data_IF_718777329113
#
_entry.id   IF_718777329113
#
_cell.length_a   1.000
_cell.length_b   1.000
_cell.length_c   1.000
_cell.angle_alpha   90.00
_cell.angle_beta   90.00
_cell.angle_gamma   90.00
#
_symmetry.space_group_name_H-M   'P 1'
#
loop_
_entity.id
_entity.type
_entity.pdbx_description
1 polymer ?
#
# COMPACT_ATOMS: atom_id res chain seq x y z
N UNK A 1 -10.14 26.13 -7.03
CA UNK A 1 -9.43 25.43 -6.71
C UNK A 1 -8.01 24.85 -6.48
N UNK A 2 -7.00 24.89 -6.73
CA UNK A 2 -6.08 23.99 -7.18
C UNK A 2 -6.11 22.29 -7.06
N UNK A 3 -6.12 21.35 -8.04
CA UNK A 3 -6.11 20.88 -8.06
C UNK A 3 -5.23 19.68 -7.67
N UNK A 4 -5.19 19.09 -6.48
CA UNK A 4 -3.89 17.85 -6.08
C UNK A 4 -2.93 17.03 -7.26
N UNK A 5 -2.06 17.60 -7.03
CA UNK A 5 -0.71 17.08 -7.89
C UNK A 5 -0.43 15.45 -7.49
N UNK A 6 -1.69 14.88 -8.52
CA UNK A 6 -1.13 13.14 -8.86
C UNK A 6 0.41 13.06 -8.85
N UNK A 7 1.12 12.71 -8.20
CA UNK A 7 2.82 12.14 -8.56
C UNK A 7 2.93 10.57 -8.48
N UNK A 8 1.95 9.62 -8.31
CA UNK A 8 1.78 8.29 -8.99
C UNK A 8 0.36 7.80 -8.37
N UNK A 9 0.19 7.20 -9.76
CA UNK A 9 -1.10 6.15 -9.37
C UNK A 9 -0.75 4.89 -10.07
N UNK A 10 -1.34 3.68 -9.34
CA UNK A 10 -0.77 2.63 -9.73
C UNK A 10 -2.20 2.36 -9.44
N UNK A 11 -2.73 1.42 -10.68
CA UNK A 11 -3.85 0.76 -10.39
C UNK A 11 -3.85 -0.78 -11.44
N UNK A 12 -4.64 -1.53 -10.44
CA UNK A 12 -4.56 -2.81 -10.85
C UNK A 12 -3.44 -3.91 -10.38
N UNK A 13 -2.95 -3.32 -9.29
CA UNK A 13 -2.06 -4.27 -8.54
C UNK A 13 -2.71 -5.73 -8.59
N UNK A 14 -1.77 -6.64 -9.19
CA UNK A 14 -2.01 -8.13 -8.74
C UNK A 14 -2.54 -8.21 -7.49
N UNK A 15 -3.69 -8.83 -7.32
CA UNK A 15 -4.62 -8.51 -6.16
C UNK A 15 -5.89 -9.53 -6.28
N UNK A 16 -5.96 -10.94 -6.33
CA UNK A 16 -7.28 -11.11 -6.38
C UNK A 16 -8.06 -11.52 -4.82
N UNK A 17 -6.54 -11.47 -4.16
CA UNK A 17 -6.92 -11.97 -2.58
C UNK A 17 -7.87 -10.77 -1.75
N UNK A 18 -8.67 -11.27 -1.20
CA UNK A 18 -9.68 -10.97 0.12
C UNK A 18 -9.05 -10.86 1.12
N UNK A 19 -8.76 -9.58 1.68
CA UNK A 19 -8.05 -10.04 3.21
C UNK A 19 -9.12 -9.69 4.35
N UNK A 20 -9.04 -9.93 5.18
CA UNK A 20 -9.22 -9.70 6.75
C UNK A 20 -8.70 -8.03 7.16
N UNK A 21 -10.15 -7.49 7.69
CA UNK A 21 -9.85 -6.27 8.26
C UNK A 21 -8.34 -6.17 8.89
N UNK A 22 -8.27 -6.92 9.67
CA UNK A 22 -7.35 -6.92 10.85
C UNK A 22 -5.87 -6.70 10.02
N UNK A 23 -6.12 -7.61 9.25
CA UNK A 23 -4.57 -7.82 8.79
C UNK A 23 -3.55 -6.63 8.03
N UNK A 24 -4.47 -5.56 7.04
CA UNK A 24 -4.72 -4.67 7.10
C UNK A 24 -4.60 -3.64 7.74
N UNK A 25 -4.76 -3.95 8.89
CA UNK A 25 -4.80 -2.43 10.08
C UNK A 25 -3.19 -2.75 10.71
N UNK A 26 -2.73 -4.00 10.73
CA UNK A 26 -1.57 -4.49 11.04
C UNK A 26 -0.89 -3.69 10.61
N UNK A 27 -0.17 -4.09 8.98
CA UNK A 27 0.56 -3.65 8.01
C UNK A 27 -0.12 -1.88 8.42
N UNK A 28 -1.05 -1.03 7.80
CA UNK A 28 -1.06 -0.04 7.89
C UNK A 28 -0.93 1.10 9.48
N UNK A 29 -0.76 0.56 10.31
CA UNK A 29 -0.05 1.00 11.41
C UNK A 29 0.97 0.47 12.01
N UNK A 30 1.53 -0.88 11.65
CA UNK A 30 3.04 -1.37 11.77
C UNK A 30 3.73 -0.31 11.40
N UNK A 31 3.68 0.36 10.43
CA UNK A 31 5.18 1.20 9.55
C UNK A 31 5.01 2.14 10.36
N UNK A 32 5.88 2.26 11.39
CA UNK A 32 6.13 3.28 12.16
C UNK A 32 7.57 4.48 12.36
N UNK A 33 8.12 3.14 11.52
CA UNK A 33 10.36 3.64 11.86
C UNK A 33 10.75 4.20 10.12
N UNK A 34 11.10 5.35 10.40
CA UNK A 34 11.47 5.44 9.21
C UNK A 34 13.29 4.52 8.82
N UNK A 35 12.92 3.33 7.51
CA UNK A 35 13.90 2.71 7.38
C UNK A 35 13.91 3.50 5.85
N UNK A 36 15.13 3.47 5.01
CA UNK A 36 15.58 3.72 3.71
C UNK A 36 15.21 3.15 3.18
N UNK A 37 13.97 3.46 1.72
CA UNK A 37 13.80 2.85 0.78
C UNK A 37 14.58 2.65 0.03
N UNK A 38 14.81 1.50 -1.00
CA UNK A 38 15.46 1.48 -2.31
C UNK A 38 15.07 2.98 -3.03
N UNK A 39 16.21 3.22 -3.76
CA UNK A 39 16.34 4.44 -4.60
C UNK A 39 15.52 4.19 -5.69
N UNK A 40 14.66 5.42 -6.16
CA UNK A 40 13.76 4.89 -7.32
C UNK A 40 14.42 4.53 -8.74
N UNK A 41 15.17 4.77 -8.85
CA UNK A 41 16.47 4.27 -9.99
C UNK A 41 16.21 2.58 -10.26
N UNK A 42 15.61 2.02 -9.08
CA UNK A 42 15.62 0.16 -8.99
C UNK A 42 14.32 0.30 -9.98
N UNK A 43 14.02 -0.44 -10.70
CA UNK A 43 12.51 -0.85 -11.44
C UNK A 43 12.03 -1.94 -11.28
N UNK A 44 13.04 -2.86 -10.68
CA UNK A 44 12.32 -4.43 -10.52
C UNK A 44 13.73 -5.03 -9.02
N UNK A 45 12.62 -6.39 -9.17
CA UNK A 45 13.18 -7.26 -8.37
C UNK A 45 13.12 -8.84 -9.27
N UNK A 46 14.62 -8.85 -9.00
CA UNK A 46 14.45 -10.33 -9.73
C UNK A 46 14.93 -11.70 -8.65
N UNK A 47 14.18 -12.79 -8.39
CA UNK A 47 14.11 -13.82 -7.73
C UNK A 47 15.46 -14.92 -8.07
N UNK A 48 16.47 -15.31 -7.09
CA UNK A 48 17.32 -16.68 -7.26
C UNK A 48 16.23 -17.42 -7.54
N UNK A 49 16.82 -18.84 -7.82
CA UNK A 49 15.87 -20.30 -7.12
C UNK A 49 16.10 -21.06 -6.20
N UNK A 50 17.51 -20.39 -5.61
CA UNK A 50 17.92 -20.59 -4.22
C UNK A 50 16.97 -19.83 -3.47
N UNK A 51 16.85 -18.28 -3.64
CA UNK A 51 15.49 -17.14 -2.34
C UNK A 51 14.53 -18.17 -2.78
N UNK A 52 13.52 -18.50 -3.71
CA UNK A 52 12.29 -18.87 -4.02
C UNK A 52 12.52 -20.24 -2.72
N UNK A 53 13.59 -21.40 -3.06
CA UNK A 53 13.67 -22.36 -1.99
C UNK A 53 13.51 -22.04 -0.91
N UNK A 54 14.59 -21.13 -0.34
CA UNK A 54 14.18 -20.72 1.11
C UNK A 54 13.06 -19.80 1.85
N UNK A 55 12.43 -19.23 0.69
CA UNK A 55 10.99 -18.92 0.65
C UNK A 55 9.56 -19.58 1.36
N UNK A 56 9.98 -20.73 0.57
CA UNK A 56 9.06 -22.36 0.98
C UNK A 56 9.21 -23.24 1.71
N UNK A 57 10.70 -22.61 2.38
CA UNK A 57 11.30 -23.41 3.56
C UNK A 57 10.97 -22.31 5.06
N UNK A 58 11.12 -21.02 4.84
CA UNK A 58 11.35 -19.59 6.28
C UNK A 58 10.57 -19.15 6.15
N UNK A 59 9.38 -18.69 5.05
CA UNK A 59 8.46 -17.25 5.11
C UNK A 59 7.47 -17.59 5.25
N UNK A 60 7.13 -18.52 3.84
CA UNK A 60 5.68 -19.14 3.31
C UNK A 60 4.47 -17.97 3.51
N UNK A 61 3.27 -18.20 2.76
CA UNK A 61 3.18 -19.61 2.66
C UNK A 61 3.79 -19.92 1.37
N UNK A 62 3.41 -21.74 1.01
CA UNK A 62 4.13 -22.12 -0.25
C UNK A 62 3.55 -21.49 -1.34
N UNK A 63 4.59 -21.20 -2.65
CA UNK A 63 3.53 -20.63 -3.71
C UNK A 63 4.27 -21.00 -5.19
N UNK A 64 3.94 -20.64 -5.96
CA UNK A 64 4.47 -20.75 -7.16
C UNK A 64 6.04 -19.92 -7.25
N UNK A 65 7.08 -19.68 -8.15
CA UNK A 65 8.02 -18.50 -8.42
C UNK A 65 7.26 -17.35 -9.05
N UNK A 66 7.00 -17.69 -10.07
CA UNK A 66 6.53 -16.56 -11.16
C UNK A 66 5.64 -15.66 -10.33
N UNK A 67 5.02 -16.09 -9.25
CA UNK A 67 3.73 -15.51 -8.28
C UNK A 67 4.34 -14.54 -7.26
N UNK A 68 5.43 -14.90 -6.69
CA UNK A 68 5.99 -14.55 -5.75
C UNK A 68 6.74 -13.53 -6.48
N UNK A 69 7.40 -13.46 -7.47
CA UNK A 69 8.38 -12.85 -7.84
C UNK A 69 7.55 -11.46 -8.50
N UNK A 70 6.04 -11.62 -8.91
CA UNK A 70 5.22 -10.74 -9.16
C UNK A 70 4.57 -10.02 -8.15
N UNK A 71 4.50 -10.77 -7.19
CA UNK A 71 4.02 -9.93 -5.07
C UNK A 71 5.12 -9.28 -4.99
N UNK A 72 6.37 -9.60 -5.23
CA UNK A 72 7.81 -8.65 -4.52
C UNK A 72 7.71 -7.45 -5.89
N UNK A 73 7.89 -7.51 -7.16
CA UNK A 73 7.44 -6.59 -7.81
C UNK A 73 6.89 -5.69 -7.53
N UNK A 74 5.72 -5.54 -7.59
CA UNK A 74 4.23 -4.89 -6.92
C UNK A 74 4.68 -4.38 -5.57
N UNK A 75 5.31 -5.08 -4.72
CA UNK A 75 5.45 -4.25 -3.44
C UNK A 75 6.68 -3.56 -3.73
N UNK A 76 7.45 -3.92 -4.53
CA UNK A 76 8.58 -2.67 -4.59
C UNK A 76 8.17 -0.94 -5.01
N UNK A 77 6.80 -1.16 -5.95
CA UNK A 77 6.38 0.24 -6.25
C UNK A 77 5.89 0.77 -5.39
N UNK A 78 5.71 0.19 -3.67
CA UNK A 78 4.62 1.40 -3.21
C UNK A 78 5.91 1.35 -1.94
N UNK A 79 5.81 2.50 -2.04
CA UNK A 79 6.67 3.01 -0.21
C UNK A 79 7.10 2.55 0.56
N UNK A 80 8.03 2.34 1.04
CA UNK A 80 8.54 1.88 2.69
C UNK A 80 7.89 -0.01 2.77
N UNK A 81 7.19 -0.33 1.93
CA UNK A 81 6.70 -2.04 1.90
C UNK A 81 8.45 -2.59 1.91
N UNK A 82 9.56 -2.22 0.42
CA UNK A 82 10.20 -2.86 0.31
C UNK A 82 11.79 -1.89 1.28
N UNK A 83 12.27 -2.21 2.38
CA UNK A 83 13.51 -0.94 2.73
C UNK A 83 14.39 -1.50 3.12
N UNK A 84 15.31 -1.22 3.36
CA UNK A 84 17.22 -1.16 3.38
C UNK A 84 17.37 -1.60 4.78
N UNK A 85 17.91 -2.20 5.38
CA UNK A 85 18.58 -2.26 6.72
C UNK A 85 20.02 -2.55 6.96
N UNK A 86 20.49 -2.87 5.68
CA UNK A 86 22.28 -3.12 5.60
C UNK A 86 22.56 -2.96 3.78
N UNK A 87 23.80 -2.61 3.63
CA UNK A 87 23.98 -2.58 2.27
C UNK A 87 23.56 -3.74 1.34
N UNK A 88 23.33 -5.15 2.15
CA UNK A 88 23.17 -6.37 1.51
C UNK A 88 22.09 -7.31 1.49
N UNK A 89 21.12 -6.78 2.48
CA UNK A 89 20.41 -6.84 3.36
C UNK A 89 18.67 -5.66 3.66
N UNK A 90 17.99 -6.84 3.02
CA UNK A 90 16.48 -5.72 2.70
C UNK A 90 15.49 -6.21 3.47
N UNK A 91 14.41 -5.38 3.80
CA UNK A 91 13.44 -6.00 5.06
C UNK A 91 11.82 -6.02 4.01
N UNK A 92 11.28 -7.19 3.81
CA UNK A 92 9.66 -6.44 3.53
C UNK A 92 8.80 -6.36 4.56
N UNK A 93 7.37 -5.22 4.93
CA UNK A 93 6.87 -4.98 5.51
C UNK A 93 7.36 -4.95 7.12
N UNK A 94 8.52 -4.48 7.23
CA UNK A 94 9.08 -4.55 8.82
C UNK A 94 9.55 -6.31 9.04
N UNK A 95 9.29 -7.46 8.60
CA UNK A 95 8.87 -8.81 9.51
C UNK A 95 9.75 -9.80 8.06
N UNK A 96 9.93 -9.71 6.82
CA UNK A 96 9.95 -10.46 6.06
C UNK A 96 11.85 -10.16 5.18
N UNK A 97 13.09 -10.83 5.94
CA UNK A 97 14.15 -10.51 6.22
C UNK A 97 14.73 -11.25 4.79
N UNK A 98 15.62 -10.54 4.09
CA UNK A 98 16.56 -10.38 2.73
C UNK A 98 17.27 -10.23 2.98
N UNK A 99 18.45 -11.21 1.92
CA UNK A 99 19.51 -10.84 1.12
C UNK A 99 19.44 -10.66 0.13
N UNK A 100 20.06 -9.52 -0.43
CA UNK A 100 19.96 -9.22 -1.65
C UNK A 100 21.32 -8.34 -2.42
N UNK A 101 21.76 -8.15 -4.09
CA UNK A 101 22.40 -8.04 -4.79
C UNK A 101 21.82 -7.23 -5.38
N UNK A 102 22.88 -6.12 -6.19
CA UNK A 102 22.75 -4.62 -6.78
C UNK A 102 23.18 -5.19 -8.51
N UNK A 103 22.22 -5.27 -9.23
CA UNK A 103 22.68 -5.25 -10.63
C UNK A 103 22.08 -4.75 -11.38
N UNK A 104 22.45 -3.42 -11.92
CA UNK A 104 22.28 -2.27 -12.33
C UNK A 104 21.31 -1.67 -11.76
N UNK A 105 19.67 -2.00 -12.41
CA UNK A 105 18.55 -1.60 -12.20
C UNK A 105 17.89 -2.70 -11.74
N UNK A 106 18.13 -3.42 -11.22
CA UNK A 106 17.68 -4.80 -10.34
C UNK A 106 18.72 -5.06 -9.01
N UNK A 107 17.06 -5.74 -8.61
CA UNK A 107 17.44 -6.17 -6.91
C UNK A 107 17.29 -7.31 -6.90
N UNK A 108 18.23 -8.41 -7.16
CA UNK A 108 18.32 -9.30 -6.66
C UNK A 108 18.42 -10.09 -5.63
N UNK A 109 17.19 -10.67 -5.40
CA UNK A 109 16.95 -11.70 -4.01
C UNK A 109 17.54 -12.38 -3.79
N UNK A 110 19.20 -12.96 -3.37
CA UNK A 110 19.52 -13.77 -3.22
C UNK A 110 19.25 -15.20 -2.06
N UNK A 111 18.70 -14.75 -1.10
CA UNK A 111 17.86 -15.37 -0.25
C UNK A 111 16.91 -15.11 0.72
N UNK A 112 16.18 -15.81 1.41
CA UNK A 112 15.06 -14.96 2.59
C UNK A 112 16.21 -15.71 3.51
N UNK A 113 15.75 -14.87 5.05
CA UNK A 113 16.19 -15.76 6.16
C UNK A 113 15.33 -16.10 6.87
N UNK A 114 14.20 -15.37 6.53
CA UNK A 114 12.43 -15.82 7.89
C UNK A 114 11.90 -14.23 8.11
N UNK A 115 11.09 -14.65 9.04
CA UNK A 115 10.11 -14.23 9.05
C UNK A 115 10.59 -13.45 10.69
N UNK A 116 10.88 -12.14 10.90
CA UNK A 116 11.14 -11.90 12.16
C UNK A 116 10.53 -12.00 13.09
N UNK A 117 8.63 -12.25 12.88
CA UNK A 117 7.67 -12.61 13.51
C UNK A 117 7.83 -13.78 13.94
N UNK A 118 8.12 -14.87 13.32
CA UNK A 118 8.50 -16.42 13.29
C UNK A 118 9.78 -16.82 14.24
N UNK A 119 10.91 -15.78 14.08
CA UNK A 119 12.07 -15.90 14.76
C UNK A 119 12.81 -14.92 15.05
N UNK A 120 12.41 -15.17 16.43
CA UNK A 120 12.85 -13.81 17.50
C UNK A 120 14.51 -13.48 17.03
N UNK A 121 14.76 -14.57 17.25
CA UNK A 121 16.54 -14.05 16.37
C UNK A 121 16.86 -13.37 15.27
N UNK A 122 15.97 -13.31 14.17
CA UNK A 122 16.30 -12.51 13.36
C UNK A 122 15.89 -10.68 13.56
N UNK A 123 14.93 -10.36 15.06
CA UNK A 123 15.10 -9.07 14.89
C UNK A 123 16.36 -8.49 15.66
N UNK A 124 16.99 -9.50 16.24
CA UNK A 124 18.37 -8.67 16.61
C UNK A 124 19.44 -8.07 15.65
N UNK A 125 19.59 -9.06 14.54
CA UNK A 125 20.29 -9.11 12.95
C UNK A 125 21.00 -7.75 12.81
N UNK A 126 20.67 -6.62 13.68
CA UNK A 126 21.78 -5.47 13.76
C UNK A 126 22.88 -5.56 14.12
N UNK A 127 22.63 -6.20 15.61
CA UNK A 127 24.15 -6.45 16.19
C UNK A 127 25.00 -7.48 15.53
N UNK A 128 24.43 -8.47 14.99
CA UNK A 128 25.27 -9.33 13.91
C UNK A 128 26.00 -8.47 12.61
N UNK A 129 26.76 -7.55 12.83
CA UNK A 129 27.65 -7.36 11.82
C UNK A 129 28.47 -7.83 11.97
N UNK A 130 28.66 -8.98 11.90
CA UNK A 130 30.29 -10.06 12.00
C UNK A 130 29.47 -11.62 11.97
N UNK A 131 28.40 -12.14 11.31
CA UNK A 131 27.96 -13.15 10.86
C UNK A 131 28.75 -13.34 9.24
N UNK A 132 29.77 -13.59 9.74
CA UNK A 132 30.76 -14.54 8.25
C UNK A 132 29.27 -15.40 8.54
N UNK A 133 28.70 -15.49 6.96
CA UNK A 133 28.17 -17.00 6.58
C UNK A 133 29.18 -17.69 6.13
N UNK A 134 30.11 -18.23 7.24
CA UNK A 134 30.64 -19.23 6.80
C UNK A 134 29.96 -20.14 6.54
N UNK A 135 28.93 -20.74 5.57
CA UNK A 135 28.61 -21.97 5.07
C UNK A 135 27.99 -22.60 6.56
N UNK A 136 28.21 -23.04 7.48
CA UNK A 136 28.37 -24.47 8.43
C UNK A 136 27.82 -24.75 9.46
N UNK A 137 27.50 -23.84 10.49
CA UNK A 137 26.92 -23.82 11.53
C UNK A 137 25.63 -23.05 11.98
N UNK A 138 24.36 -24.18 12.21
CA UNK A 138 24.00 -24.00 13.44
C UNK A 138 22.50 -22.86 13.45
N UNK A 139 22.42 -22.48 12.78
CA UNK A 139 21.10 -21.59 12.82
C UNK A 139 19.82 -22.23 11.84
N UNK A 140 19.27 -23.46 12.44
CA UNK A 140 17.91 -23.69 12.08
C UNK A 140 16.55 -22.61 11.86
N UNK A 141 16.44 -22.13 10.99
CA UNK A 141 15.84 -20.74 10.28
C UNK A 141 14.39 -21.41 9.64
N UNK A 142 14.68 -23.19 9.65
CA UNK A 142 13.46 -23.95 8.90
C UNK A 142 12.26 -23.87 9.68
N UNK A 143 11.13 -23.52 9.25
CA UNK A 143 9.59 -23.37 9.58
C UNK A 143 9.47 -24.78 9.51
N UNK A 144 8.40 -25.38 10.41
CA UNK A 144 7.56 -26.66 10.40
C UNK A 144 6.33 -26.35 9.00
N UNK A 145 6.49 -27.42 8.58
CA UNK A 145 5.22 -27.31 7.17
C UNK A 145 3.98 -26.73 7.62
N UNK A 146 3.37 -26.92 9.08
CA UNK A 146 2.08 -26.08 9.94
C UNK A 146 2.29 -24.73 10.35
N UNK A 147 3.62 -24.48 10.46
CA UNK A 147 3.66 -22.83 10.36
C UNK A 147 4.12 -22.43 9.02
N UNK A 148 4.20 -23.05 8.03
CA UNK A 148 4.49 -22.83 6.43
C UNK A 148 3.10 -22.23 5.95
N UNK A 149 2.07 -23.48 6.38
CA UNK A 149 0.92 -23.09 5.86
C UNK A 149 -0.02 -21.87 6.73
N UNK A 150 0.51 -21.87 7.96
CA UNK A 150 -0.55 -20.44 8.67
C UNK A 150 -0.16 -19.12 8.06
N UNK A 151 0.91 -18.96 7.66
CA UNK A 151 1.79 -17.61 7.55
C UNK A 151 0.76 -17.17 6.17
N UNK A 152 0.74 -15.79 5.79
CA UNK A 152 -0.32 -15.13 4.97
C UNK A 152 1.16 -14.11 4.12
N UNK A 153 0.52 -14.16 2.95
CA UNK A 153 1.42 -13.65 2.15
C UNK A 153 1.22 -11.57 2.37
N UNK A 154 2.49 -10.80 2.33
CA UNK A 154 1.88 -9.68 2.47
C UNK A 154 0.90 -8.67 1.39
N UNK A 155 0.00 -8.10 2.44
CA UNK A 155 -1.38 -7.77 1.89
C UNK A 155 -0.82 -6.66 0.46
N UNK A 156 -1.41 -7.02 -0.33
CA UNK A 156 -0.86 -6.12 -1.95
C UNK A 156 -2.46 -5.19 -1.96
N UNK A 157 -2.60 -3.56 -2.18
CA UNK A 157 -3.52 -2.82 -2.33
C UNK A 157 -3.92 -2.92 -3.65
N UNK A 158 -5.69 -3.12 -3.81
CA UNK A 158 -5.50 -3.16 -5.67
C UNK A 158 -5.61 -2.13 -6.17
N UNK A 159 -4.85 -0.91 -5.60
CA UNK A 159 -4.57 0.20 -6.26
C UNK A 159 -3.71 1.42 -4.93
N UNK A 160 -3.11 2.05 -5.63
CA UNK A 160 -2.48 2.85 -4.65
C UNK A 160 -1.96 4.73 -5.54
N UNK A 161 -2.69 5.43 -5.47
CA UNK A 161 -2.34 6.62 -5.45
C UNK A 161 -1.21 7.47 -4.42
N UNK A 162 -0.33 8.19 -4.91
CA UNK A 162 0.37 9.13 -4.23
C UNK A 162 -0.11 10.63 -4.65
N UNK A 163 -0.37 11.07 -3.92
CA UNK A 163 -0.73 12.45 -4.25
C UNK A 163 -0.53 14.07 -3.08
N UNK A 164 0.10 15.07 -3.80
CA UNK A 164 0.45 16.22 -3.05
C UNK A 164 -0.50 17.12 -2.93
N UNK A 165 -0.64 17.49 -1.43
CA UNK A 165 -1.30 19.30 -1.06
C UNK A 165 -0.34 20.13 -1.30
N UNK A 166 -0.78 20.96 -0.69
CA UNK A 166 0.36 22.40 -0.21
C UNK A 166 1.00 22.16 0.43
N UNK A 167 1.31 21.15 1.57
CA UNK A 167 2.14 21.21 2.92
C UNK A 167 2.47 19.56 3.09
N UNK A 168 1.22 19.16 2.52
CA UNK A 168 0.90 16.84 3.08
C UNK A 168 1.10 16.54 1.94
N UNK A 169 1.71 15.92 2.18
CA UNK A 169 1.43 14.29 1.00
C UNK A 169 0.24 13.59 1.68
N UNK A 170 0.13 12.57 0.51
CA UNK A 170 -1.06 11.33 0.95
C UNK A 170 -0.91 10.45 0.33
N UNK A 171 -0.64 9.18 0.68
CA UNK A 171 -0.89 7.92 0.26
C UNK A 171 -2.00 7.06 0.59
N UNK A 172 -2.69 7.21 -0.53
CA UNK A 172 -3.87 5.64 -0.41
C UNK A 172 -4.02 4.51 -1.20
N UNK A 173 -4.39 4.00 -0.30
CA UNK A 173 -4.15 2.57 -0.57
C UNK A 173 -5.90 2.04 -0.10
N UNK A 174 -6.37 1.27 -1.50
CA UNK A 174 -7.52 0.39 -1.51
C UNK A 174 -6.99 -1.07 -1.43
N UNK A 175 -7.99 -1.46 -0.74
CA UNK A 175 -7.58 -3.10 -0.80
C UNK A 175 -9.41 -3.46 -0.54
N UNK A 176 -9.46 -4.78 -1.11
CA UNK A 176 -10.69 -5.59 -1.28
C UNK A 176 -10.69 -6.63 0.47
N UNK A 177 -11.87 -6.52 0.87
CA UNK A 177 -11.90 -6.97 2.52
C UNK A 177 -13.27 -7.76 2.01
N UNK A 178 -13.07 -8.45 3.05
CA UNK A 178 -14.10 -9.93 3.28
C UNK A 178 -15.17 -9.32 4.65
N UNK A 179 -16.05 -8.44 4.79
CA UNK A 179 -17.06 -8.61 5.85
C UNK A 179 -18.37 -9.34 5.39
N UNK A 180 -17.95 -10.31 6.33
CA UNK A 180 -18.66 -11.43 7.00
C UNK A 180 -18.99 -12.47 5.25
N UNK A 181 -20.23 -12.64 4.78
CA UNK A 181 -19.71 -13.47 3.55
C UNK A 181 -20.08 -12.26 2.07
N UNK A 182 -19.75 -11.02 2.71
CA UNK A 182 -19.92 -9.91 1.09
C UNK A 182 -18.04 -9.79 1.04
N UNK A 183 -18.34 -9.21 0.01
CA UNK A 183 -16.53 -8.76 -0.30
C UNK A 183 -16.62 -6.95 -0.66
N UNK A 184 -16.09 -5.98 0.51
CA UNK A 184 -16.37 -4.94 0.26
C UNK A 184 -14.79 -4.42 -0.13
N UNK A 185 -14.99 -2.82 -0.16
CA UNK A 185 -13.52 -2.38 -0.40
C UNK A 185 -13.18 -1.57 0.22
N UNK A 186 -12.15 -1.24 1.22
CA UNK A 186 -11.85 0.12 2.10
C UNK A 186 -10.95 0.41 1.66
N UNK A 187 -10.28 1.69 1.94
CA UNK A 187 -9.74 3.00 1.56
C UNK A 187 -9.21 3.56 2.91
N UNK A 188 -7.65 3.20 2.83
CA UNK A 188 -6.54 3.70 3.70
C UNK A 188 -6.13 5.11 2.98
N UNK A 189 -5.99 6.28 3.53
CA UNK A 189 -5.26 7.22 3.70
C UNK A 189 -4.11 7.73 4.44
N UNK A 190 -3.10 7.73 4.29
CA UNK A 190 -2.05 8.02 4.72
C UNK A 190 -2.14 9.83 4.76
N UNK A 191 -1.70 10.56 5.96
CA UNK A 191 -1.34 11.95 6.02
C UNK A 191 -0.15 12.18 6.79
N UNK A 192 1.21 12.66 5.14
CA UNK A 192 2.23 12.98 5.58
C UNK A 192 2.68 14.10 5.55
N UNK A 193 3.40 14.63 6.68
CA UNK A 193 3.88 16.42 6.92
C UNK A 193 5.05 16.44 7.18
N UNK A 194 6.43 17.10 6.59
CA UNK A 194 7.22 17.07 6.88
C UNK A 194 8.20 15.38 7.15
N UNK A 195 7.63 14.62 6.06
CA UNK A 195 8.14 13.44 6.11
C UNK A 195 7.85 12.75 7.49
N UNK A 196 7.03 13.25 8.27
CA UNK A 196 6.04 12.60 9.52
C UNK A 196 4.72 12.22 9.29
N UNK A 197 4.53 10.65 9.58
CA UNK A 197 2.82 10.17 9.88
C UNK A 197 2.07 11.03 10.62
N UNK A 198 1.26 12.25 10.30
CA UNK A 198 -0.06 12.72 10.84
C UNK A 198 -0.92 11.79 11.50
N UNK A 199 -1.51 11.51 10.22
CA UNK A 199 -2.69 10.54 10.48
C UNK A 199 -2.84 9.48 9.88
N UNK A 200 -4.07 8.12 10.02
CA UNK A 200 -3.97 7.13 9.10
C UNK A 200 -6.08 7.36 9.24
N UNK A 201 -6.47 7.77 8.13
CA UNK A 201 -7.79 7.53 7.87
C UNK A 201 -8.26 6.68 7.42
N UNK A 202 -9.16 5.81 7.62
CA UNK A 202 -9.79 4.85 7.22
C UNK A 202 -10.87 5.20 6.66
N UNK A 203 -11.64 5.26 5.41
CA UNK A 203 -12.72 5.28 4.39
C UNK A 203 -13.35 3.85 3.94
N UNK A 204 -14.45 3.57 4.51
CA UNK A 204 -15.63 2.92 3.76
C UNK A 204 -16.19 3.98 2.65
N UNK A 205 -16.23 3.49 1.57
CA UNK A 205 -17.07 3.96 -0.11
C UNK A 205 -18.70 3.99 0.19
N UNK A 206 -19.15 2.72 1.16
CA UNK A 206 -20.13 2.46 1.48
C UNK A 206 -20.60 3.27 2.54
N UNK A 207 -20.12 4.17 2.88
CA UNK A 207 -20.45 4.42 4.46
C UNK A 207 -19.87 5.88 4.12
N UNK A 208 -21.11 7.10 4.08
CA UNK A 208 -20.31 8.87 3.69
C UNK A 208 -20.37 9.05 5.27
N UNK A 209 -20.89 8.55 5.91
CA UNK A 209 -21.05 9.32 7.09
C UNK A 209 -19.79 9.43 8.11
N UNK A 210 -18.63 8.95 7.30
CA UNK A 210 -17.34 9.11 8.50
C UNK A 210 -17.02 10.21 8.78
N UNK A 211 -16.02 10.63 9.47
CA UNK A 211 -15.16 11.92 9.78
C UNK A 211 -14.79 12.54 8.30
N UNK A 212 -15.25 14.48 8.73
CA UNK A 212 -15.25 14.98 7.32
C UNK A 212 -14.17 14.91 6.23
N UNK A 213 -13.49 14.88 5.45
CA UNK A 213 -12.09 14.42 4.38
C UNK A 213 -12.08 15.25 3.96
N UNK A 214 -10.61 15.67 4.13
CA UNK A 214 -9.89 16.59 3.07
C UNK A 214 -10.16 17.10 1.96
N UNK A 215 -10.61 18.23 1.53
CA UNK A 215 -10.54 18.90 -0.39
C UNK A 215 -10.13 18.07 -1.39
N UNK A 216 -8.49 17.91 -0.72
CA UNK A 216 -8.01 16.98 -2.02
C UNK A 216 -8.11 15.44 -1.75
N UNK A 217 -7.97 14.83 -0.62
CA UNK A 217 -8.62 13.33 -0.67
C UNK A 217 -9.79 13.34 -1.34
N UNK A 218 -11.06 13.94 -1.20
CA UNK A 218 -12.35 14.25 -1.91
C UNK A 218 -12.17 14.13 -3.17
N UNK A 219 -11.49 15.46 -3.53
CA UNK A 219 -11.24 15.06 -5.49
C UNK A 219 -10.47 14.18 -5.71
N UNK A 220 -9.54 13.59 -5.24
CA UNK A 220 -8.85 12.15 -5.80
C UNK A 220 -10.14 11.00 -5.70
N UNK A 221 -10.96 10.77 -4.27
CA UNK A 221 -12.14 9.56 -4.66
C UNK A 221 -13.12 10.02 -5.81
N UNK A 222 -13.13 11.28 -6.04
CA UNK A 222 -14.24 11.53 -7.19
C UNK A 222 -13.12 11.46 -8.46
N UNK A 223 -12.15 11.40 -8.54
CA UNK A 223 -11.42 11.45 -9.83
C UNK A 223 -11.02 9.59 -10.06
N UNK A 224 -11.65 8.77 -8.99
CA UNK A 224 -11.32 7.46 -8.59
C UNK A 224 -12.33 6.69 -9.29
N UNK A 225 -13.45 7.60 -9.40
CA UNK A 225 -14.72 7.45 -9.74
C UNK A 225 -16.10 6.95 -8.49
N UNK A 226 -15.58 7.51 -7.21
CA UNK A 226 -16.31 7.29 -6.30
C UNK A 226 -17.15 9.18 -5.62
N UNK A 227 -17.64 9.13 -7.45
CA UNK A 227 -18.22 10.53 -7.15
C UNK A 227 -19.68 10.53 -6.26
N UNK A 228 -19.93 9.34 -6.30
CA UNK A 228 -21.64 9.34 -5.31
C UNK A 228 -21.14 9.14 -3.95
N UNK A 229 -20.30 8.71 -3.70
CA UNK A 229 -19.43 8.90 -2.07
C UNK A 229 -19.36 10.38 -1.87
N UNK A 230 -18.43 11.06 -3.17
CA UNK A 230 -18.16 12.48 -1.92
C UNK A 230 -19.53 13.26 -2.37
N UNK A 231 -20.36 13.04 -3.16
CA UNK A 231 -21.73 13.92 -2.87
C UNK A 231 -22.48 13.47 -1.60
N UNK A 232 -22.66 12.26 -1.24
CA UNK A 232 -23.31 12.18 -0.08
C UNK A 232 -22.56 12.58 1.34
N UNK A 233 -21.34 12.38 0.90
CA UNK A 233 -20.10 12.83 2.71
C UNK A 233 -20.27 13.94 1.90
N UNK A 234 -20.36 15.13 1.20
CA UNK A 234 -20.38 16.78 1.12
C UNK A 234 -22.01 17.14 1.52
N UNK A 235 -23.29 16.39 1.41
CA UNK A 235 -24.51 16.78 1.95
C UNK A 235 -24.62 16.39 3.14
N UNK A 236 -23.77 15.41 3.85
CA UNK A 236 -24.14 14.68 5.44
C UNK A 236 -23.07 15.91 6.01
N UNK A 237 -21.69 16.98 5.77
CA UNK A 237 -20.89 17.57 6.48
C UNK A 237 -21.91 18.60 5.81
N UNK A 238 -21.64 19.41 5.00
CA UNK A 238 -22.10 20.65 4.25
C UNK A 238 -23.47 20.67 3.66
N UNK A 239 -24.17 20.91 3.84
CA UNK A 239 -25.62 20.57 3.22
C UNK A 239 -26.00 22.03 2.79
N UNK A 240 -25.62 23.18 3.37
CA UNK A 240 -26.25 24.65 2.85
C UNK A 240 -25.05 24.60 2.00
N UNK A 241 -23.71 24.07 2.17
CA UNK A 241 -23.03 24.60 0.74
C UNK A 241 -23.18 23.56 -0.47
N UNK A 242 -23.54 22.04 -0.50
CA UNK A 242 -24.43 21.58 -1.42
C UNK A 242 -25.47 22.08 -2.37
N UNK A 243 -26.67 22.56 -1.32
CA UNK A 243 -28.13 23.15 -1.72
C UNK A 243 -27.65 24.59 -2.22
N UNK A 244 -26.81 25.39 -2.29
CA UNK A 244 -26.13 26.67 -2.70
C UNK A 244 -25.56 26.05 -4.40
N UNK A 245 -24.87 25.26 -4.14
CA UNK A 245 -23.77 24.74 -5.87
C UNK A 245 -25.31 24.35 -6.60
N UNK A 246 -25.57 23.41 -6.30
CA UNK A 246 -27.10 22.69 -6.85
C UNK A 246 -28.22 24.24 -7.63
N UNK A 247 -28.90 24.84 -6.78
CA UNK A 247 -29.17 26.31 -7.09
C UNK A 247 -28.26 26.90 -8.53
N UNK A 248 -27.19 27.19 -7.64
CA UNK A 248 -26.11 27.59 -9.03
C UNK A 248 -25.70 27.34 -10.26
N UNK A 249 -25.81 25.73 -10.16
CA UNK A 249 -25.52 25.02 -11.66
C UNK A 249 -27.04 25.24 -12.34
N UNK A 250 -28.21 24.74 -11.61
CA UNK A 250 -29.83 24.98 -12.09
C UNK A 250 -29.66 26.44 -13.14
N UNK A 251 -29.37 27.86 -12.46
CA UNK A 251 -29.38 29.05 -12.90
C UNK A 251 -28.55 28.96 -13.78
N UNK A 252 -27.44 28.67 -13.99
CA UNK A 252 -26.35 28.47 -15.41
C UNK A 252 -26.80 27.60 -16.65
N UNK A 253 -27.21 26.37 -16.21
CA UNK A 253 -28.13 25.50 -16.54
C UNK A 253 -28.95 26.20 -17.82
N UNK A 254 -30.16 26.59 -17.29
CA UNK A 254 -31.01 27.50 -17.57
C UNK A 254 -30.85 28.89 -18.45
N UNK A 255 -29.95 29.57 -17.89
CA UNK A 255 -28.95 31.07 -18.88
C UNK A 255 -28.57 29.87 -20.21
N UNK A 256 -27.95 29.04 -20.05
CA UNK A 256 -27.37 28.33 -21.46
C UNK A 256 -28.58 28.39 -22.40
N UNK A 257 -29.17 27.58 -21.97
CA UNK A 257 -30.61 26.53 -22.74
C UNK A 257 -31.28 28.32 -22.86
N UNK A 258 -31.01 29.25 -22.72
CA UNK A 258 -32.43 30.74 -23.64
C UNK A 258 -31.20 30.97 -23.91
N UNK A 259 -29.21 31.11 -24.27
CA UNK A 259 -28.91 31.41 -25.06
C UNK A 259 -29.18 30.55 -26.17
N UNK A 260 -29.38 29.23 -25.80
CA UNK A 260 -28.94 28.37 -27.48
C UNK A 260 -30.32 28.74 -28.11
N UNK A 261 -31.45 28.88 -27.57
CA UNK A 261 -32.88 29.07 -28.01
C UNK A 261 -32.77 30.52 -28.37
N UNK A 262 -32.16 31.42 -28.51
CA UNK A 262 -31.81 33.04 -28.84
C UNK A 262 -30.82 32.78 -30.14
N UNK A 263 -29.95 31.85 -30.29
CA UNK A 263 -29.05 31.24 -31.18
C UNK A 263 -29.77 30.76 -32.44
N UNK A 264 -30.86 30.01 -32.44
CA UNK A 264 -31.54 29.22 -33.42
C UNK A 264 -32.74 30.06 -34.11
#
# INVERSE_FOLDING_TARGET
MRKPKIKRAIHQLYCHQTYRKQDILRKVHGERNKVPSFPSRYSSIILTGHAFKRWNERVGPKGGFAELERMLNHLLFIPERITRNSPKRGMIDSDILFVYELVGNEIHIVTFLGRASEQPVLRNLRSFRDLKFEYNERLKLELPEAALIRQKLPCIPVEYIHFEGRTTSYFLERYKVQIGNESSSLIYVKEVKNSRLIDIIEINPDNPYSKLLNRSIMHVLYIMGYASFVQLHLEYHKPEEVKNAAEKYEERMRERALRFLQEV
#
